data_IF_198520426668
#
_entry.id   IF_198520426668
#
_cell.length_a   1.000
_cell.length_b   1.000
_cell.length_c   1.000
_cell.angle_alpha   90.00
_cell.angle_beta   90.00
_cell.angle_gamma   90.00
#
_symmetry.space_group_name_H-M   'P 1'
#
loop_
_entity.id
_entity.type
_entity.pdbx_description
1 polymer ?
#
# COMPACT_ATOMS: atom_id res chain seq x y z
N UNK A 1 13.91 -11.52 14.27
CA UNK A 1 13.33 -10.16 13.13
C UNK A 1 12.70 -11.19 12.39
N UNK A 2 11.03 -10.84 12.24
CA UNK A 2 10.33 -11.84 11.19
C UNK A 2 10.49 -10.91 10.09
N UNK A 3 10.39 -11.83 8.83
CA UNK A 3 11.10 -11.36 7.22
C UNK A 3 10.29 -10.19 6.96
N UNK A 4 10.34 -9.38 6.26
CA UNK A 4 9.70 -8.44 5.83
C UNK A 4 9.32 -9.06 5.07
N UNK A 5 7.47 -9.20 4.82
CA UNK A 5 7.09 -9.45 3.85
C UNK A 5 5.98 -7.99 3.34
N UNK A 6 6.43 -7.85 1.28
CA UNK A 6 5.74 -7.19 0.73
C UNK A 6 4.32 -6.95 0.61
N UNK A 7 3.84 -6.03 0.70
CA UNK A 7 2.33 -6.04 0.56
C UNK A 7 2.03 -6.56 -1.12
N UNK A 8 0.83 -7.43 -1.48
CA UNK A 8 0.21 -7.44 -2.52
C UNK A 8 -1.06 -7.32 -2.40
N UNK A 9 -1.40 -6.89 -3.91
CA UNK A 9 -2.61 -6.56 -4.31
C UNK A 9 -3.64 -6.63 -3.73
N UNK A 10 -3.23 -8.82 -3.67
CA UNK A 10 -4.65 -8.99 -2.85
C UNK A 10 -4.51 -8.97 -1.20
N UNK A 11 -3.62 -8.74 -0.82
CA UNK A 11 -3.82 -8.14 0.66
C UNK A 11 -4.47 -7.00 0.56
N UNK A 12 -3.69 -6.14 -0.04
CA UNK A 12 -4.39 -4.35 -0.86
C UNK A 12 -6.32 -4.67 -0.74
N UNK A 13 -6.34 -5.54 -1.32
CA UNK A 13 -8.48 -5.44 -1.97
C UNK A 13 -8.77 -6.56 -0.65
N UNK A 14 -7.90 -6.85 0.46
CA UNK A 14 -8.59 -8.13 1.08
C UNK A 14 -8.68 -7.29 3.01
N UNK A 15 -7.62 -6.34 3.13
CA UNK A 15 -7.51 -6.02 4.10
C UNK A 15 -8.57 -4.47 4.35
N UNK A 16 -8.45 -3.97 5.49
CA UNK A 16 -8.88 -2.62 6.26
C UNK A 16 -7.88 -1.48 5.87
N UNK A 17 -8.59 -0.37 5.81
CA UNK A 17 -7.45 0.63 6.23
C UNK A 17 -6.07 0.58 7.26
N UNK A 18 -7.11 0.40 8.28
CA UNK A 18 -6.60 0.05 10.05
C UNK A 18 -5.45 -0.88 9.62
N UNK A 19 -5.85 -1.94 9.26
CA UNK A 19 -4.67 -2.85 8.90
C UNK A 19 -3.85 -3.13 7.74
N UNK A 20 -3.95 -2.16 6.84
CA UNK A 20 -2.79 -1.86 5.74
C UNK A 20 -1.88 -0.77 6.60
N UNK A 21 -2.44 0.21 6.67
CA UNK A 21 -1.55 1.64 7.17
C UNK A 21 -0.18 1.16 8.16
N UNK A 22 -0.30 0.45 8.76
CA UNK A 22 0.85 0.29 9.98
C UNK A 22 2.11 -0.63 8.77
N UNK A 23 1.31 -1.64 7.46
CA UNK A 23 2.31 -2.32 6.93
C UNK A 23 2.41 -1.67 5.54
N UNK A 24 1.69 -0.54 4.90
CA UNK A 24 2.76 0.49 4.51
C UNK A 24 3.79 1.08 4.89
N UNK A 25 3.59 1.79 6.30
CA UNK A 25 4.66 2.11 6.86
C UNK A 25 5.88 1.39 6.94
N UNK A 26 5.86 0.16 7.18
CA UNK A 26 6.39 -0.67 7.78
C UNK A 26 7.42 -1.27 6.03
N UNK A 27 6.92 -1.31 5.17
CA UNK A 27 7.26 -0.85 3.75
C UNK A 27 7.88 0.05 2.31
N UNK A 28 7.40 1.05 3.41
CA UNK A 28 7.71 2.64 2.84
C UNK A 28 9.47 2.87 3.97
N UNK A 29 9.55 1.90 5.23
CA UNK A 29 10.90 2.07 5.88
C UNK A 29 11.77 1.49 5.22
N UNK A 30 11.30 0.05 4.41
CA UNK A 30 12.06 -0.83 4.04
C UNK A 30 12.93 -0.29 2.50
N UNK A 31 12.14 0.33 2.01
CA UNK A 31 12.31 1.07 0.83
C UNK A 31 13.10 2.34 0.69
N UNK A 32 12.52 2.90 1.56
CA UNK A 32 13.63 4.32 2.27
C UNK A 32 15.20 3.67 2.38
N UNK A 33 15.42 2.48 3.05
CA UNK A 33 16.65 1.68 3.77
C UNK A 33 17.34 1.68 2.29
N UNK A 34 16.46 0.80 1.14
CA UNK A 34 17.33 0.29 0.00
C UNK A 34 17.81 1.46 -0.81
N UNK A 35 17.03 2.74 -0.96
CA UNK A 35 17.16 3.97 -1.51
C UNK A 35 18.43 4.48 -1.07
N UNK A 36 18.36 5.05 0.40
CA UNK A 36 19.67 5.56 0.89
C UNK A 36 20.87 5.19 1.33
N UNK A 37 20.88 3.17 0.84
CA UNK A 37 21.93 2.63 0.80
C UNK A 37 22.37 2.31 -0.73
N UNK A 38 21.81 2.86 -1.71
CA UNK A 38 21.57 2.80 -2.83
C UNK A 38 21.20 0.77 -3.23
N UNK A 39 20.51 0.16 -2.50
CA UNK A 39 20.57 -1.52 -2.88
C UNK A 39 19.47 -1.57 -3.47
N UNK A 40 18.85 -0.97 -4.19
CA UNK A 40 17.65 -1.34 -4.86
C UNK A 40 17.84 -2.06 -5.78
N UNK A 41 17.43 -3.64 -6.47
CA UNK A 41 17.94 -4.53 -7.53
C UNK A 41 17.10 -4.01 -8.59
N UNK A 42 17.88 -4.52 -10.00
CA UNK A 42 17.27 -4.43 -11.27
C UNK A 42 15.90 -5.58 -11.10
N UNK A 43 15.09 -5.20 -11.43
CA UNK A 43 13.94 -5.94 -11.09
C UNK A 43 12.95 -5.65 -10.35
N UNK A 44 13.49 -4.84 -9.04
CA UNK A 44 12.28 -4.68 -8.00
C UNK A 44 11.89 -3.26 -8.63
N UNK A 45 11.66 -2.51 -9.87
CA UNK A 45 10.47 -1.40 -10.15
C UNK A 45 9.35 -1.63 -10.12
N UNK A 46 9.21 -2.80 -10.56
CA UNK A 46 7.29 -3.32 -10.36
C UNK A 46 6.86 -3.88 -9.33
N UNK A 47 7.95 -4.25 -8.19
CA UNK A 47 7.43 -4.17 -6.59
C UNK A 47 7.07 -2.75 -6.12
N UNK A 48 8.12 -1.56 -6.71
CA UNK A 48 8.36 -0.59 -5.75
C UNK A 48 6.85 0.16 -6.32
N UNK A 49 6.24 -0.03 -8.05
CA UNK A 49 5.31 0.67 -8.56
C UNK A 49 4.26 -0.17 -7.85
N UNK A 50 3.70 -0.86 -7.84
CA UNK A 50 2.86 -1.83 -6.98
C UNK A 50 2.47 -1.43 -5.56
N UNK A 51 4.06 -1.12 -4.87
CA UNK A 51 3.95 -0.18 -3.32
C UNK A 51 3.33 1.02 -3.27
N UNK A 52 3.74 1.84 -4.63
CA UNK A 52 3.27 3.41 -4.57
C UNK A 52 1.64 2.56 -4.87
N UNK A 53 1.13 1.81 -5.97
CA UNK A 53 0.03 2.19 -6.19
C UNK A 53 -0.61 2.00 -4.84
N UNK A 54 -0.52 0.79 -3.98
CA UNK A 54 -1.82 0.87 -3.09
C UNK A 54 -1.21 1.36 -1.78
N UNK A 55 -0.03 2.03 -2.35
CA UNK A 55 0.05 3.53 -0.85
C UNK A 55 -0.77 4.53 -1.12
N UNK A 56 -0.81 4.80 -2.40
CA UNK A 56 -1.52 5.86 -3.24
C UNK A 56 -3.26 5.71 -2.67
N UNK A 57 -3.84 4.20 -2.85
CA UNK A 57 -5.42 4.10 -2.35
C UNK A 57 -5.37 3.94 -1.01
N UNK A 58 -4.05 3.90 0.05
CA UNK A 58 -4.63 3.48 1.51
C UNK A 58 -4.33 5.07 1.77
N UNK A 59 -3.68 6.09 1.39
CA UNK A 59 -3.52 7.08 1.81
C UNK A 59 -4.90 8.12 1.12
N UNK A 60 -4.88 8.38 -0.01
CA UNK A 60 -5.76 9.20 -0.94
C UNK A 60 -6.08 7.91 -1.95
N UNK A 61 -7.09 7.23 -1.21
CA UNK A 61 -8.31 6.35 -2.11
C UNK A 61 -9.07 7.28 -3.02
N UNK A 62 -9.49 8.52 -3.03
CA UNK A 62 -10.08 9.79 -3.42
C UNK A 62 -9.47 10.64 -4.54
N UNK A 63 -8.40 10.35 -4.97
CA UNK A 63 -7.37 11.09 -6.08
C UNK A 63 -8.73 11.30 -7.33
N UNK A 64 -10.05 11.39 -7.24
CA UNK A 64 -11.51 11.71 -8.47
C UNK A 64 -11.98 12.38 -7.60
N UNK A 65 -12.97 11.90 -6.80
CA UNK A 65 -14.11 12.25 -6.22
C UNK A 65 -14.00 11.91 -4.64
N UNK A 66 -14.60 13.13 -3.47
CA UNK A 66 -14.42 12.41 -2.15
C UNK A 66 -15.64 11.39 -1.72
N UNK A 67 -15.43 10.82 -0.82
CA UNK A 67 -16.45 9.27 -0.15
C UNK A 67 -17.85 10.46 0.72
N UNK A 68 -19.09 10.56 0.13
CA UNK A 68 -20.40 10.30 0.84
C UNK A 68 -20.41 9.33 1.67
N UNK A 69 -19.49 8.78 1.59
CA UNK A 69 -20.05 7.34 3.02
C UNK A 69 -19.15 7.74 4.00
N UNK A 70 -19.56 7.72 5.20
CA UNK A 70 -19.06 7.66 6.71
C UNK A 70 -18.45 6.46 7.12
N UNK A 71 -19.09 5.31 6.05
CA UNK A 71 -18.28 3.84 7.02
C UNK A 71 -17.37 3.64 5.60
N UNK A 72 -16.59 4.25 4.90
CA UNK A 72 -16.13 4.23 3.55
C UNK A 72 -14.48 3.80 4.29
N UNK A 73 -14.29 4.41 5.59
CA UNK A 73 -12.61 3.90 6.03
C UNK A 73 -12.83 2.57 6.49
N UNK A 74 -13.78 1.37 6.86
CA UNK A 74 -13.94 0.39 7.19
C UNK A 74 -13.96 -0.58 6.57
N UNK A 75 -13.95 -0.30 5.10
CA UNK A 75 -13.93 -1.65 4.11
C UNK A 75 -13.10 -2.01 3.57
N UNK A 76 -12.93 -3.12 3.33
CA UNK A 76 -11.95 -3.73 2.14
C UNK A 76 -11.65 -2.96 1.41
N UNK A 77 -10.28 -2.54 0.64
CA UNK A 77 -10.45 -1.71 -0.13
C UNK A 77 -10.70 -2.07 -1.82
N UNK A 78 -10.88 -3.85 -1.65
CA UNK A 78 -11.70 -4.30 -2.96
C UNK A 78 -13.48 -4.20 -3.21
N UNK A 79 -13.38 -3.62 -2.37
CA UNK A 79 -15.20 -3.23 -1.90
C UNK A 79 -14.91 -1.30 -2.57
N UNK A 80 -13.92 -0.66 -2.04
CA UNK A 80 -13.68 0.67 -2.46
C UNK A 80 -13.53 1.38 -3.84
N UNK A 81 -13.42 0.27 -4.76
CA UNK A 81 -13.24 0.79 -6.41
C UNK A 81 -12.18 -0.36 -7.22
N UNK A 82 -12.30 -0.36 -9.01
CA UNK A 82 -11.08 -1.01 -9.62
C UNK A 82 -9.85 -0.65 -9.08
N UNK A 83 -9.17 -1.64 -8.65
CA UNK A 83 -7.33 -1.48 -8.34
C UNK A 83 -6.39 -2.07 -9.39
#
# INVERSE_FOLDING_TARGET
MAAFKRLTVEEARTLSRDELLPRVEAEQHHWDRLISRGQIRVGEDEDYKTFLLITQVVIDPMAGEAPQDRDFWTKPLGELGEL
#
